data_IF_521506177080
#
_entry.id   IF_521506177080
#
_cell.length_a   1.000
_cell.length_b   1.000
_cell.length_c   1.000
_cell.angle_alpha   90.00
_cell.angle_beta   90.00
_cell.angle_gamma   90.00
#
_symmetry.space_group_name_H-M   'P 1'
#
loop_
_entity.id
_entity.type
_entity.pdbx_description
1 polymer ?
#
# COMPACT_ATOMS: atom_id res chain seq x y z
N UNK A 1 -4.29 32.64 20.41
CA UNK A 1 -2.70 32.17 19.87
C UNK A 1 -2.95 30.41 20.47
N UNK A 2 -3.20 29.55 19.48
CA UNK A 2 -3.03 28.29 19.25
C UNK A 2 -1.86 27.91 18.44
N UNK A 3 -0.57 27.43 18.88
CA UNK A 3 0.44 27.19 18.81
C UNK A 3 -0.15 25.25 17.92
N UNK A 4 0.16 25.50 16.84
CA UNK A 4 0.19 24.04 15.96
C UNK A 4 1.88 23.64 16.11
N UNK A 5 1.66 22.44 16.84
CA UNK A 5 2.90 21.67 17.27
C UNK A 5 3.26 21.18 15.82
N UNK A 6 4.70 21.64 15.45
CA UNK A 6 5.37 20.71 14.05
C UNK A 6 5.20 19.69 14.36
N UNK A 7 4.70 18.61 13.93
CA UNK A 7 5.13 17.05 13.64
C UNK A 7 6.11 16.73 13.27
N UNK A 8 7.60 16.48 14.30
CA UNK A 8 8.71 15.98 13.94
C UNK A 8 8.91 14.73 12.74
N UNK A 9 8.88 14.89 11.65
CA UNK A 9 8.84 13.94 10.64
C UNK A 9 9.96 13.16 10.43
N UNK A 10 9.63 11.71 11.28
CA UNK A 10 10.79 10.65 11.45
C UNK A 10 11.27 10.33 10.27
N UNK A 11 13.09 9.92 10.40
CA UNK A 11 13.53 9.84 9.16
C UNK A 11 13.13 9.38 8.45
N UNK A 12 12.47 9.00 7.21
CA UNK A 12 12.09 8.37 6.42
C UNK A 12 13.19 7.85 5.74
N UNK A 13 13.84 6.72 5.90
CA UNK A 13 14.60 5.77 5.17
C UNK A 13 14.03 5.19 4.07
N UNK A 14 14.64 6.39 2.88
CA UNK A 14 14.07 6.08 1.40
C UNK A 14 14.66 4.82 0.76
N UNK A 15 13.69 3.97 2.09
CA UNK A 15 14.18 2.25 1.03
C UNK A 15 13.25 2.55 -0.70
N UNK A 16 13.75 2.21 -1.74
CA UNK A 16 13.48 1.69 -2.66
C UNK A 16 11.71 0.61 -2.65
N UNK A 17 10.56 1.14 -3.32
CA UNK A 17 9.34 -0.02 -3.77
C UNK A 17 9.52 -0.93 -3.12
N UNK A 18 10.87 -1.57 -4.56
CA UNK A 18 11.37 -3.09 -4.79
C UNK A 18 11.99 -3.52 -3.36
N UNK A 19 12.36 -3.26 -2.70
CA UNK A 19 12.71 -3.49 -1.23
C UNK A 19 11.85 -3.35 -0.12
N UNK A 20 10.97 -2.61 -0.18
CA UNK A 20 9.66 -2.73 1.05
C UNK A 20 9.27 -3.88 0.79
N UNK A 21 8.54 -4.23 2.57
CA UNK A 21 7.95 -5.31 2.50
C UNK A 21 6.53 -5.51 2.22
N UNK A 22 6.39 -4.09 2.76
CA UNK A 22 4.77 -3.46 2.65
C UNK A 22 4.76 -2.06 1.94
N UNK A 23 3.64 -1.84 1.41
CA UNK A 23 3.35 0.02 0.52
C UNK A 23 1.70 0.49 0.97
N UNK A 24 2.14 1.58 1.01
CA UNK A 24 0.92 2.37 0.73
C UNK A 24 -0.13 2.30 -0.28
N UNK A 25 -0.91 2.49 -0.54
CA UNK A 25 -1.90 3.09 -1.88
C UNK A 25 -1.26 3.72 -2.71
N UNK A 26 -0.33 4.55 -2.92
CA UNK A 26 0.56 5.49 -3.64
C UNK A 26 1.04 4.95 -4.31
N UNK A 27 2.44 4.19 -3.26
CA UNK A 27 3.37 3.28 -3.48
C UNK A 27 2.74 1.97 -4.43
N UNK A 28 1.95 1.78 -3.98
CA UNK A 28 1.45 0.55 -5.09
C UNK A 28 0.70 1.16 -6.16
N UNK A 29 0.18 1.92 -6.67
CA UNK A 29 -0.08 2.58 -7.77
C UNK A 29 1.17 2.57 -8.65
N UNK A 30 2.51 3.87 -7.89
CA UNK A 30 3.51 3.81 -8.71
C UNK A 30 4.19 2.81 -8.99
N UNK A 31 4.09 1.37 -8.44
CA UNK A 31 4.71 -0.16 -9.02
C UNK A 31 4.18 -0.66 -9.35
N UNK A 32 2.59 -0.77 -9.42
CA UNK A 32 1.79 -1.82 -10.44
C UNK A 32 1.38 -1.10 -11.76
N UNK A 33 1.14 0.40 -11.30
CA UNK A 33 0.50 0.68 -12.49
C UNK A 33 -1.27 1.02 -12.31
N UNK A 34 -1.76 0.71 -11.39
CA UNK A 34 -2.96 0.34 -11.28
C UNK A 34 -4.18 1.38 -10.73
N UNK A 35 -4.71 2.04 -11.28
CA UNK A 35 -5.27 3.31 -10.65
C UNK A 35 -5.78 3.02 -9.33
N UNK A 36 -6.19 3.85 -8.53
CA UNK A 36 -6.48 4.10 -6.74
C UNK A 36 -8.06 3.85 -6.79
N UNK A 37 -8.69 3.62 -7.34
CA UNK A 37 -9.81 3.25 -7.03
C UNK A 37 -9.95 1.55 -7.18
N UNK A 38 -9.38 1.26 -8.28
CA UNK A 38 -9.29 -0.24 -8.57
C UNK A 38 -8.53 -1.11 -7.45
N UNK A 39 -7.59 -0.58 -6.92
CA UNK A 39 -6.24 -1.26 -5.75
C UNK A 39 -7.71 -0.91 -4.69
N UNK A 40 -8.41 0.15 -4.33
CA UNK A 40 -9.37 0.22 -3.16
C UNK A 40 -10.52 -1.17 -3.53
N UNK A 41 -11.35 -0.72 -4.53
CA UNK A 41 -12.40 -2.30 -4.54
C UNK A 41 -11.55 -3.58 -4.65
N UNK A 42 -10.14 -3.89 -5.41
CA UNK A 42 -9.45 -5.52 -4.99
C UNK A 42 -8.91 -5.22 -3.47
N UNK A 43 -8.81 -3.99 -2.34
CA UNK A 43 -8.14 -4.47 -1.57
C UNK A 43 -9.65 -4.62 -0.35
N UNK A 44 -10.46 -3.94 -0.52
CA UNK A 44 -12.05 -4.15 0.29
C UNK A 44 -12.46 -5.59 0.50
N UNK A 45 -12.44 -6.23 -0.12
CA UNK A 45 -12.75 -7.55 0.18
C UNK A 45 -11.89 -8.56 1.49
N UNK A 46 -12.84 -8.57 2.11
CA UNK A 46 -12.61 -9.05 3.95
C UNK A 46 -11.28 -10.00 3.75
N UNK A 47 -11.62 -11.28 2.61
CA UNK A 47 -10.62 -12.05 2.46
C UNK A 47 -9.42 -11.72 1.48
N UNK A 48 -8.44 -10.06 1.60
CA UNK A 48 -8.13 -10.53 0.71
C UNK A 48 -6.46 -10.22 1.22
N UNK A 49 -5.84 -11.31 0.32
CA UNK A 49 -4.91 -11.85 0.75
C UNK A 49 -3.18 -11.19 1.38
N UNK A 50 -3.37 -10.13 -0.07
CA UNK A 50 -2.08 -9.06 0.30
C UNK A 50 -2.29 -7.54 0.61
N UNK A 51 -3.64 -7.66 1.80
CA UNK A 51 -3.88 -6.55 2.67
C UNK A 51 -3.55 -6.92 3.86
N UNK A 52 -2.79 -5.86 4.57
CA UNK A 52 -2.66 -5.72 5.98
C UNK A 52 -3.64 -4.67 6.66
N UNK A 53 -4.29 -4.78 7.22
CA UNK A 53 -5.20 -3.97 8.07
C UNK A 53 -4.29 -3.56 9.70
N UNK A 54 -3.94 -2.54 9.43
CA UNK A 54 -3.21 -1.76 10.82
C UNK A 54 -4.42 -0.69 11.41
N UNK A 55 -5.81 -0.87 12.51
CA UNK A 55 -7.15 -0.29 12.21
C UNK A 55 -7.41 0.43 11.12
N UNK A 56 -7.57 1.41 11.18
CA UNK A 56 -8.34 2.30 9.59
C UNK A 56 -6.70 1.86 8.74
N UNK A 57 -6.00 1.75 8.77
CA UNK A 57 -4.70 1.98 7.76
C UNK A 57 -5.00 0.74 7.26
N UNK A 58 -4.63 1.15 5.49
CA UNK A 58 -4.38 -0.66 4.98
C UNK A 58 -3.21 -0.66 4.38
N UNK A 59 -2.15 -1.15 4.56
CA UNK A 59 -1.00 -1.76 4.00
C UNK A 59 -0.76 -2.96 2.57
N UNK A 60 -0.43 -2.40 2.32
CA UNK A 60 0.00 -3.84 0.73
C UNK A 60 1.11 -4.86 0.83
N UNK A 61 1.04 -6.52 1.26
CA UNK A 61 2.41 -6.80 0.93
C UNK A 61 2.59 -6.87 -0.48
N UNK A 62 3.96 -6.15 -0.74
CA UNK A 62 4.21 -6.29 -1.91
C UNK A 62 4.46 -7.84 -2.67
N UNK A 63 5.41 -8.74 -1.95
CA UNK A 63 5.41 -10.04 -2.53
C UNK A 63 4.20 -10.98 -2.79
N UNK A 64 3.27 -10.82 -2.09
CA UNK A 64 2.10 -11.50 -1.63
C UNK A 64 0.76 -10.91 -3.27
N UNK A 65 1.05 -9.42 -3.26
CA UNK A 65 0.45 -8.84 -4.42
C UNK A 65 1.43 -9.63 -5.92
N UNK A 66 2.56 -9.00 -6.13
CA UNK A 66 3.38 -9.94 -7.28
C UNK A 66 2.80 -11.09 -7.38
N UNK A 67 2.46 -11.71 -6.61
CA UNK A 67 1.89 -13.23 -6.65
C UNK A 67 0.65 -13.49 -7.37
N UNK A 68 -0.16 -12.35 -6.71
CA UNK A 68 -1.45 -12.62 -7.04
C UNK A 68 -1.78 -11.92 -8.61
N UNK A 69 -0.79 -10.84 -8.89
CA UNK A 69 -1.31 -10.19 -10.20
C UNK A 69 -0.35 -11.40 -10.82
N UNK A 70 0.26 -11.88 -10.91
CA UNK A 70 1.29 -12.83 -11.65
C UNK A 70 0.59 -13.91 -12.21
N UNK A 71 -0.76 -14.11 -11.25
CA UNK A 71 -1.52 -15.16 -11.49
C UNK A 71 -2.85 -14.80 -12.15
N UNK A 72 -3.18 -13.90 -12.37
CA UNK A 72 -4.54 -12.87 -12.52
C UNK A 72 -4.09 -12.69 -13.85
N UNK A 73 -5.03 -13.10 -14.57
CA UNK A 73 -5.04 -12.68 -16.12
C UNK A 73 -5.78 -11.31 -16.16
N UNK A 74 -6.51 -10.87 -15.43
CA UNK A 74 -7.66 -9.54 -15.74
C UNK A 74 -7.51 -9.15 -13.96
N UNK A 75 -8.28 -7.92 -13.57
CA UNK A 75 -8.12 -7.43 -12.53
C UNK A 75 -9.18 -6.66 -12.58
#
# INVERSE_FOLDING_TARGET
>A
MGAKAATLKEPKHDVPVWHKLTMNMDETMAYTGIGRDKLREMTNREDCPFVLWIGNKRLIKRKVLDEYITQMYSV
#
